data_IF_372901776033
#
_entry.id   IF_372901776033
#
_cell.length_a   1.000
_cell.length_b   1.000
_cell.length_c   1.000
_cell.angle_alpha   90.00
_cell.angle_beta   90.00
_cell.angle_gamma   90.00
#
_symmetry.space_group_name_H-M   'P 1'
#
loop_
_entity.id
_entity.type
_entity.pdbx_description
1 polymer ?
#
# COMPACT_ATOMS: atom_id res chain seq x y z
N UNK A 1 27.71 -7.44 -36.09
CA UNK A 1 28.00 -6.36 -34.75
C UNK A 1 27.00 -4.94 -35.02
N UNK A 2 26.31 -4.32 -35.72
CA UNK A 2 25.47 -3.48 -36.09
C UNK A 2 23.99 -4.08 -36.01
N UNK A 3 23.68 -4.95 -36.56
CA UNK A 3 21.99 -6.08 -36.46
C UNK A 3 22.06 -6.09 -34.88
N UNK A 4 22.79 -6.91 -34.42
CA UNK A 4 23.10 -7.40 -33.25
C UNK A 4 22.42 -6.21 -32.24
N UNK A 5 23.59 -5.50 -32.33
CA UNK A 5 23.08 -3.95 -31.45
C UNK A 5 21.96 -3.16 -31.75
N UNK A 6 21.71 -3.09 -32.98
CA UNK A 6 20.19 -2.59 -33.43
C UNK A 6 18.77 -3.45 -32.73
N UNK A 7 18.83 -4.79 -32.36
CA UNK A 7 18.22 -5.70 -31.76
C UNK A 7 18.08 -5.86 -30.45
N UNK A 8 19.05 -5.87 -29.57
CA UNK A 8 19.23 -5.27 -28.07
C UNK A 8 19.11 -3.84 -27.98
N UNK A 9 18.90 -2.71 -28.99
CA UNK A 9 18.28 -1.65 -28.13
C UNK A 9 16.82 -1.50 -28.83
N UNK A 10 15.52 -2.54 -29.46
CA UNK A 10 14.83 -2.67 -29.52
C UNK A 10 14.60 -3.69 -28.47
N UNK A 11 14.95 -4.08 -27.89
CA UNK A 11 14.47 -5.17 -26.56
C UNK A 11 14.84 -4.16 -25.42
N UNK A 12 15.38 -2.83 -25.14
CA UNK A 12 15.77 -2.25 -24.34
C UNK A 12 14.37 -1.30 -23.92
N UNK A 13 14.36 -1.22 -25.54
CA UNK A 13 12.74 0.34 -25.23
C UNK A 13 11.44 -0.39 -25.29
N UNK A 14 11.08 -1.94 -25.35
CA UNK A 14 9.75 -2.75 -24.97
C UNK A 14 9.96 -2.80 -23.36
N UNK A 15 11.44 -2.72 -22.75
CA UNK A 15 10.93 -2.65 -21.40
C UNK A 15 10.54 -1.33 -20.56
N UNK A 16 10.67 -0.10 -21.14
CA UNK A 16 10.72 1.44 -20.62
C UNK A 16 9.14 1.67 -20.55
N UNK A 17 8.39 1.05 -21.44
CA UNK A 17 7.21 1.21 -21.60
C UNK A 17 6.02 0.32 -20.79
N UNK A 18 6.48 0.64 -19.72
CA UNK A 18 5.59 -0.12 -18.64
C UNK A 18 5.25 1.15 -18.61
N UNK A 19 3.83 1.43 -17.83
CA UNK A 19 2.74 2.54 -17.62
C UNK A 19 3.25 2.58 -15.98
N UNK A 20 3.74 3.83 -15.11
CA UNK A 20 4.37 3.69 -13.89
C UNK A 20 2.89 4.20 -13.27
N UNK A 21 1.80 4.04 -12.90
CA UNK A 21 0.88 4.34 -12.21
C UNK A 21 1.40 4.74 -10.70
N UNK A 22 0.48 5.82 -9.96
CA UNK A 22 0.56 6.42 -8.86
C UNK A 22 -0.27 6.00 -8.27
N UNK A 23 0.20 5.55 -6.42
CA UNK A 23 -1.03 5.36 -5.83
C UNK A 23 -0.67 6.25 -4.75
N UNK A 24 -1.88 7.21 -4.91
CA UNK A 24 -1.66 8.58 -3.49
C UNK A 24 -3.39 7.80 -2.30
N UNK A 25 -2.55 8.13 -1.03
CA UNK A 25 -3.51 7.46 -0.29
C UNK A 25 -3.12 8.61 1.17
N UNK A 26 -4.67 8.49 1.45
CA UNK A 26 -4.61 9.99 2.29
C UNK A 26 -5.66 8.81 3.52
N UNK A 27 -4.78 9.24 4.47
CA UNK A 27 -4.84 8.63 6.02
C UNK A 27 -6.26 9.30 6.81
N UNK A 28 -6.88 9.36 7.40
CA UNK A 28 -7.90 9.82 8.68
C UNK A 28 -7.75 9.32 9.68
N UNK A 29 -8.72 9.75 10.82
CA UNK A 29 -8.64 9.07 12.14
C UNK A 29 -7.63 8.89 13.03
N UNK A 30 -6.67 9.24 13.13
CA UNK A 30 -5.59 9.25 13.87
C UNK A 30 -6.41 9.14 15.53
N UNK A 31 -5.88 8.83 16.33
CA UNK A 31 -5.61 8.64 17.61
C UNK A 31 -5.30 9.84 18.13
N UNK A 32 -4.27 10.19 18.11
CA UNK A 32 -3.30 11.39 18.39
C UNK A 32 -2.39 11.91 17.44
N UNK A 33 -1.30 11.96 17.08
CA UNK A 33 -0.22 12.74 16.42
C UNK A 33 1.22 12.11 17.02
N UNK A 34 1.08 10.82 17.76
CA UNK A 34 2.36 10.64 18.30
C UNK A 34 3.26 9.01 17.28
N UNK A 35 3.81 8.97 16.92
CA UNK A 35 4.68 8.31 16.48
C UNK A 35 4.72 8.86 15.21
N UNK A 36 4.15 7.67 13.93
CA UNK A 36 4.03 7.47 12.50
C UNK A 36 2.80 6.54 12.23
N UNK A 37 2.06 6.57 10.77
CA UNK A 37 1.48 6.10 10.07
C UNK A 37 2.53 4.89 9.32
N UNK A 38 1.82 3.47 9.23
CA UNK A 38 2.66 2.33 8.43
C UNK A 38 1.33 2.19 7.42
N UNK A 39 2.18 2.27 6.25
CA UNK A 39 1.18 1.88 4.81
C UNK A 39 1.73 0.92 4.00
N UNK A 40 1.46 -0.10 3.94
CA UNK A 40 1.53 -1.07 3.29
C UNK A 40 0.90 -1.86 2.23
N UNK A 41 1.31 -1.61 0.49
CA UNK A 41 0.36 -2.05 -0.40
C UNK A 41 1.10 -3.58 -0.73
N UNK A 42 0.22 -4.14 -1.01
CA UNK A 42 -0.10 -5.85 -1.46
C UNK A 42 -0.55 -5.99 -2.56
N UNK A 43 0.40 -6.70 -3.60
CA UNK A 43 0.10 -6.94 -4.78
C UNK A 43 -0.21 -8.95 -4.46
N UNK A 44 -0.35 -9.85 -3.81
CA UNK A 44 -0.62 -11.25 -3.59
C UNK A 44 -1.41 -11.28 -2.57
N UNK A 45 -2.65 -11.92 -2.85
CA UNK A 45 -4.20 -12.64 -2.16
C UNK A 45 -3.61 -13.33 -1.29
N UNK A 46 -2.37 -13.97 -1.38
CA UNK A 46 -1.66 -14.99 0.00
C UNK A 46 -1.00 -14.48 1.13
N UNK A 47 -0.59 -13.49 0.29
CA UNK A 47 0.58 -12.34 1.08
C UNK A 47 -0.31 -11.19 2.13
N UNK A 48 -1.34 -11.20 1.79
CA UNK A 48 -2.51 -9.92 2.28
C UNK A 48 -2.06 -9.66 3.48
N UNK A 49 -1.73 -8.51 4.49
CA UNK A 49 -1.68 -8.56 5.99
C UNK A 49 -0.33 -9.08 6.69
N UNK A 50 0.44 -9.51 5.27
CA UNK A 50 2.11 -10.51 5.89
C UNK A 50 3.06 -10.02 5.17
N UNK A 51 3.14 -10.12 4.29
CA UNK A 51 4.17 -9.58 3.53
C UNK A 51 3.66 -8.35 2.44
N UNK A 52 4.22 -7.12 2.32
CA UNK A 52 3.78 -5.93 1.92
C UNK A 52 4.81 -6.20 0.21
N UNK A 53 4.30 -5.63 -0.64
CA UNK A 53 5.18 -5.45 -2.25
C UNK A 53 5.51 -3.70 -1.77
N UNK A 54 5.34 -2.85 -1.47
CA UNK A 54 6.09 -1.69 -0.78
C UNK A 54 5.10 -1.24 0.22
N UNK A 55 6.33 -0.94 1.43
CA UNK A 55 5.88 -0.23 2.66
C UNK A 55 6.34 1.61 2.77
N UNK A 56 5.90 2.56 3.45
CA UNK A 56 5.88 3.67 3.52
C UNK A 56 5.95 3.86 4.69
N UNK A 57 6.36 4.82 5.85
CA UNK A 57 6.40 5.20 7.14
C UNK A 57 5.97 6.72 6.78
N UNK A 58 4.87 7.75 7.14
CA UNK A 58 4.78 9.23 7.18
C UNK A 58 4.12 9.43 8.11
N UNK A 59 4.69 10.94 9.13
CA UNK A 59 4.04 10.88 9.73
C UNK A 59 3.05 11.55 9.71
N UNK A 60 2.53 11.67 11.26
CA UNK A 60 1.11 11.88 11.21
C UNK A 60 0.82 13.29 11.81
N UNK A 61 0.17 14.86 11.07
CA UNK A 61 -0.09 15.25 11.29
C UNK A 61 -1.78 16.12 11.32
N UNK A 62 -2.40 16.39 12.70
CA UNK A 62 -3.60 16.39 12.74
C UNK A 62 -4.25 15.57 12.48
N UNK A 63 -3.69 14.23 12.99
CA UNK A 63 -4.70 13.47 13.19
C UNK A 63 -4.63 12.67 11.56
N UNK A 64 -4.20 13.41 10.63
CA UNK A 64 -4.04 12.86 9.24
C UNK A 64 -2.65 12.60 8.55
N UNK A 65 -2.60 11.68 7.67
CA UNK A 65 -1.03 11.53 7.21
C UNK A 65 -1.60 10.78 5.44
N UNK A 66 -0.36 11.29 5.05
CA UNK A 66 -0.63 10.90 3.30
C UNK A 66 0.61 10.17 3.28
N UNK A 67 0.64 9.22 1.85
CA UNK A 67 1.89 8.59 1.29
C UNK A 67 1.31 8.46 -0.60
N UNK A 68 2.52 8.15 -1.06
CA UNK A 68 2.47 8.58 -2.24
C UNK A 68 3.27 7.28 -2.45
N UNK A 69 2.85 6.48 -3.37
CA UNK A 69 3.51 4.98 -4.21
C UNK A 69 3.46 5.55 -5.54
N UNK A 70 5.31 5.74 -6.18
CA UNK A 70 4.98 5.56 -7.51
C UNK A 70 5.93 4.07 -7.94
N UNK A 71 5.61 4.48 -9.42
CA UNK A 71 6.37 3.09 -10.13
C UNK A 71 5.61 2.20 -9.64
N UNK A 72 3.99 2.31 -9.74
CA UNK A 72 3.55 0.80 -9.75
C UNK A 72 3.07 0.56 -10.47
N UNK A 73 3.61 -0.77 -10.83
CA UNK A 73 3.31 -1.33 -12.61
C UNK A 73 1.61 -1.99 -12.03
N UNK A 74 1.28 -2.18 -13.53
CA UNK A 74 -0.02 -2.48 -13.74
C UNK A 74 -0.48 -3.60 -12.77
N UNK A 75 -1.85 -3.99 -12.49
CA UNK A 75 -2.12 -5.08 -12.01
C UNK A 75 -3.29 -4.83 -10.41
N UNK A 76 -3.40 -5.85 -9.82
CA UNK A 76 -4.43 -5.62 -8.73
C UNK A 76 -3.69 -5.22 -7.49
N UNK A 77 -4.04 -4.97 -6.42
CA UNK A 77 -3.58 -4.25 -5.39
C UNK A 77 -4.43 -3.93 -4.07
N UNK A 78 -3.93 -4.05 -2.81
CA UNK A 78 -4.93 -3.85 -1.69
C UNK A 78 -3.62 -3.04 -1.13
N UNK A 79 -4.56 -1.96 -0.06
CA UNK A 79 -3.66 -1.57 1.42
C UNK A 79 -4.10 -1.95 2.40
N UNK A 80 -2.93 -2.48 3.41
CA UNK A 80 -3.10 -2.17 5.17
C UNK A 80 -2.32 -0.75 5.39
N UNK A 81 -3.17 -0.48 6.79
CA UNK A 81 -2.53 1.01 7.45
C UNK A 81 -2.81 0.76 8.40
N UNK A 82 -2.05 1.06 9.39
CA UNK A 82 -2.54 1.40 11.02
C UNK A 82 -1.36 2.49 11.66
N UNK A 83 -1.67 2.93 12.82
CA UNK A 83 -1.16 3.55 13.22
C UNK A 83 -0.04 3.05 14.37
N UNK A 84 1.26 3.27 13.98
CA UNK A 84 2.50 2.75 14.97
C UNK A 84 2.99 3.92 15.84
N UNK A 85 1.93 3.32 17.02
CA UNK A 85 2.08 4.98 18.15
C UNK A 85 3.54 4.76 18.96
N UNK A 86 4.06 3.76 18.79
CA UNK A 86 5.20 3.44 19.40
C UNK A 86 6.62 3.46 18.99
N UNK A 87 6.45 3.70 17.57
CA UNK A 87 7.76 3.69 16.73
C UNK A 87 8.66 2.23 16.48
N UNK A 88 7.53 1.61 16.55
CA UNK A 88 8.29 -0.18 16.62
C UNK A 88 8.65 -1.02 15.17
N UNK A 89 7.10 -0.56 14.19
CA UNK A 89 7.39 -0.86 12.71
C UNK A 89 6.46 -2.17 12.87
N UNK A 90 5.43 -1.90 14.05
CA UNK A 90 4.40 -3.04 14.55
C UNK A 90 3.27 -2.94 15.02
N UNK A 91 2.48 -3.80 14.05
CA UNK A 91 1.15 -3.68 15.07
C UNK A 91 0.86 -4.08 16.08
N UNK A 92 0.64 -3.19 17.19
CA UNK A 92 0.34 -3.69 18.68
C UNK A 92 -1.22 -4.94 18.47
N UNK A 93 -0.59 -5.72 19.06
CA UNK A 93 -1.93 -6.75 19.39
C UNK A 93 -2.49 -7.21 20.55
N UNK A 94 -3.26 -7.36 20.96
CA UNK A 94 -3.81 -8.33 22.24
C UNK A 94 -3.79 -9.25 22.61
N UNK A 95 -2.92 -9.91 22.88
CA UNK A 95 -2.44 -11.42 23.04
C UNK A 95 -2.44 -11.78 21.56
N UNK A 96 -1.62 -10.96 20.98
CA UNK A 96 -1.40 -11.66 19.31
C UNK A 96 -2.62 -11.90 18.35
N UNK A 97 -3.82 -11.01 18.76
CA UNK A 97 -4.98 -12.00 17.68
C UNK A 97 -5.67 -10.49 17.26
N UNK A 98 -6.12 -9.50 18.18
CA UNK A 98 -6.79 -8.54 18.19
C UNK A 98 -5.89 -7.33 18.22
N UNK A 99 -6.07 -6.09 17.27
CA UNK A 99 -5.41 -5.10 17.02
C UNK A 99 -5.54 -3.68 18.29
N UNK A 100 -5.03 -3.81 18.63
CA UNK A 100 -4.94 -2.71 20.22
C UNK A 100 -4.96 -1.44 19.00
N UNK A 101 -4.46 -1.20 18.00
CA UNK A 101 -3.92 0.16 17.49
C UNK A 101 -5.11 0.03 16.42
N UNK A 102 -5.51 1.63 16.19
CA UNK A 102 -6.52 1.97 15.19
C UNK A 102 -5.92 1.32 13.63
N UNK A 103 -6.44 0.84 12.75
CA UNK A 103 -5.29 -0.03 11.38
C UNK A 103 -7.00 0.30 10.26
N UNK A 104 -6.59 0.59 8.89
CA UNK A 104 -7.54 0.70 8.05
C UNK A 104 -6.94 -0.27 6.92
N UNK A 105 -8.34 -0.46 5.95
CA UNK A 105 -7.65 -1.12 4.56
C UNK A 105 -8.34 -0.20 3.51
N UNK A 106 -8.12 -0.34 2.25
CA UNK A 106 -8.30 0.03 1.20
C UNK A 106 -10.21 -0.42 0.70
N UNK A 107 -10.76 0.62 0.21
CA UNK A 107 -12.39 0.11 -0.05
C UNK A 107 -12.76 0.04 1.24
N UNK A 108 -12.47 0.43 2.95
CA UNK A 108 -12.87 0.36 3.84
C UNK A 108 -13.20 -1.15 4.50
N UNK A 109 -12.41 -2.25 3.46
CA UNK A 109 -12.40 -3.56 4.26
C UNK A 109 -11.78 -3.57 5.42
N UNK A 110 -12.97 -4.50 6.10
CA UNK A 110 -13.03 -4.74 7.52
C UNK A 110 -13.15 -6.34 7.74
N UNK A 111 -12.47 -6.49 8.78
CA UNK A 111 -12.74 -8.32 9.66
C UNK A 111 -13.62 -7.95 10.51
N UNK A 112 -14.80 -8.16 10.54
CA UNK A 112 -16.13 -8.71 11.53
C UNK A 112 -15.41 -10.30 12.78
N UNK A 113 -15.25 -10.90 11.53
CA UNK A 113 -15.01 -11.84 12.81
C UNK A 113 -13.48 -12.86 12.05
N UNK A 114 -12.12 -12.55 12.22
CA UNK A 114 -10.91 -12.32 11.85
C UNK A 114 -10.56 -11.11 10.63
N UNK A 115 -9.25 -11.27 10.32
CA UNK A 115 -8.71 -10.15 9.53
C UNK A 115 -9.93 -9.75 8.21
N UNK A 116 -9.87 -8.65 7.94
CA UNK A 116 -9.90 -7.85 6.76
C UNK A 116 -9.67 -8.96 5.57
N UNK A 117 -10.37 -9.14 4.51
CA UNK A 117 -10.02 -9.95 3.30
C UNK A 117 -9.34 -9.66 1.85
N UNK A 118 -8.89 -10.45 1.39
CA UNK A 118 -8.63 -9.41 0.12
C UNK A 118 -9.30 -9.13 -0.74
N UNK A 119 -9.79 -10.10 -0.74
CA UNK A 119 -11.51 -10.01 -2.07
C UNK A 119 -12.03 -8.13 -1.54
N UNK A 120 -12.31 -8.20 -0.70
CA UNK A 120 -12.51 -6.64 -0.15
C UNK A 120 -12.21 -5.51 -0.42
N UNK A 121 -10.91 -5.65 -0.21
CA UNK A 121 -9.75 -4.58 0.19
C UNK A 121 -8.87 -4.39 -1.60
N UNK A 122 -8.91 -5.18 -2.30
CA UNK A 122 -8.38 -5.21 -3.39
C UNK A 122 -9.14 -4.36 -4.31
N UNK A 123 -8.21 -3.78 -5.51
CA UNK A 123 -8.37 -2.81 -6.42
C UNK A 123 -7.76 -2.51 -8.08
N UNK A 124 -7.94 -2.30 -9.13
CA UNK A 124 -6.76 -2.55 -9.88
C UNK A 124 -5.99 -1.54 -10.21
N UNK A 125 -4.67 -1.01 -10.41
CA UNK A 125 -4.10 0.55 -11.26
C UNK A 125 -3.54 -0.42 -12.49
N UNK A 126 -4.04 0.08 -13.98
CA UNK A 126 -3.39 0.27 -14.90
C UNK A 126 -3.57 1.60 -15.65
N UNK A 127 -2.73 1.34 -16.76
CA UNK A 127 -2.70 2.23 -18.14
C UNK A 127 -1.83 3.66 -17.23
N UNK A 128 -1.25 3.87 -16.59
CA UNK A 128 -0.48 5.22 -15.65
C UNK A 128 -1.42 6.08 -15.34
N UNK A 129 -2.71 5.37 -14.28
CA UNK A 129 -3.31 6.21 -13.33
C UNK A 129 -3.05 6.48 -12.71
N UNK A 130 -3.12 7.77 -12.05
CA UNK A 130 -3.09 8.12 -10.37
C UNK A 130 -4.18 8.27 -9.79
N UNK A 131 -4.11 7.18 -9.02
CA UNK A 131 -5.17 5.88 -8.12
C UNK A 131 -5.07 6.82 -6.65
N UNK A 132 -6.11 7.50 -6.08
CA UNK A 132 -6.64 8.46 -5.46
C UNK A 132 -7.59 7.49 -4.19
N UNK A 133 -7.14 7.11 -2.93
CA UNK A 133 -7.38 6.49 -2.23
C UNK A 133 -7.72 7.26 -0.84
N UNK A 134 -9.10 7.19 -0.15
CA UNK A 134 -9.12 7.75 1.28
C UNK A 134 -9.24 6.55 2.34
N UNK A 135 -8.54 6.42 3.35
CA UNK A 135 -8.75 5.50 4.13
C UNK A 135 -8.63 6.22 5.31
N UNK A 136 -10.02 5.48 6.51
CA UNK A 136 -10.44 5.38 7.29
C UNK A 136 -9.87 4.65 8.64
N UNK A 137 -8.69 4.86 9.02
CA UNK A 137 -8.44 4.28 10.59
C UNK A 137 -9.28 3.78 12.03
#
# INVERSE_FOLDING_TARGET
MQAVLTYLMLLIAGMVLQAQNTIEVSLTNFKNNDGGAMVGLFNEKGKFLDESFKSISSEITNKEAKVSFEDVPDGIYAISSYHDADDNGELNMIMGMIPYERYGCSNGARGFFGPPKWEHAKFEVKDGETRKMDIRL
#
